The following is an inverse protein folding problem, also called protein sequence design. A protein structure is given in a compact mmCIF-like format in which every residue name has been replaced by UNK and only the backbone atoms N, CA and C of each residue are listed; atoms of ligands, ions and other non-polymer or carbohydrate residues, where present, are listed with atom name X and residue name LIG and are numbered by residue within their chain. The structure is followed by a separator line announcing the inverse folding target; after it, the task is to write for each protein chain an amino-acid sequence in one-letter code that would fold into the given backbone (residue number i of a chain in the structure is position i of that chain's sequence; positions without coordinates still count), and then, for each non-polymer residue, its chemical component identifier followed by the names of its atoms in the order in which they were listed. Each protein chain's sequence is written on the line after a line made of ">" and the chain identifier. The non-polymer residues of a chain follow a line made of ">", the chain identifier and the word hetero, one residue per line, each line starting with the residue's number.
data_IF_137021063356
#
_entry.id   IF_137021063356
#
_cell.length_a   1.000
_cell.length_b   1.000
_cell.length_c   1.000
_cell.angle_alpha   90.00
_cell.angle_beta   90.00
_cell.angle_gamma   90.00
#
_symmetry.space_group_name_H-M   'P 1'
#
loop_
_entity.id
_entity.type
_entity.pdbx_description
1 polymer ?
#
# COMPACT_ATOMS: atom_id res chain seq x y z
N UNK A 1 6.24 11.78 -4.42
CA UNK A 1 5.75 11.23 -5.90
C UNK A 1 6.75 11.73 -6.76
N UNK A 2 7.16 10.33 -7.83
CA UNK A 2 8.55 10.45 -8.58
C UNK A 2 9.70 9.53 -8.31
N UNK A 3 10.40 9.13 -9.04
CA UNK A 3 11.27 8.32 -8.83
C UNK A 3 12.50 8.88 -8.51
N UNK A 4 12.53 9.97 -7.36
CA UNK A 4 14.25 10.76 -7.30
C UNK A 4 15.05 9.87 -6.19
N UNK A 5 15.30 8.50 -6.07
CA UNK A 5 16.11 7.45 -5.90
C UNK A 5 15.96 7.02 -4.13
N UNK A 6 15.05 7.76 -3.37
CA UNK A 6 14.76 7.43 -2.10
C UNK A 6 13.45 6.03 -1.83
N UNK A 7 12.83 6.03 -2.85
CA UNK A 7 11.88 4.75 -2.47
C UNK A 7 12.79 3.66 -3.05
N UNK A 8 13.28 3.52 -4.11
CA UNK A 8 14.33 2.15 -4.49
C UNK A 8 15.27 1.53 -2.85
N UNK A 9 15.98 2.81 -2.22
CA UNK A 9 16.53 2.95 -1.13
C UNK A 9 15.78 1.77 -0.13
N UNK A 10 14.56 3.03 -0.25
CA UNK A 10 13.39 2.60 1.10
C UNK A 10 12.81 0.86 0.83
N UNK A 11 12.79 0.64 -0.19
CA UNK A 11 12.39 -0.29 -0.68
C UNK A 11 13.76 -1.72 -0.35
N UNK A 12 15.02 -1.20 -0.84
CA UNK A 12 16.01 -2.11 -0.83
C UNK A 12 16.05 -2.42 1.00
N UNK A 13 16.08 -1.27 1.83
CA UNK A 13 16.11 -1.86 3.02
C UNK A 13 15.15 -2.11 3.64
N UNK A 14 14.19 -2.07 3.52
CA UNK A 14 12.67 -2.97 3.54
C UNK A 14 13.07 -4.57 3.32
N UNK A 15 13.49 -4.89 2.22
CA UNK A 15 14.04 -5.79 1.85
C UNK A 15 14.83 -6.32 2.44
N UNK A 16 16.30 -5.59 2.86
CA UNK A 16 17.60 -6.33 3.84
C UNK A 16 17.84 -5.63 4.76
N UNK A 17 16.56 -5.15 5.78
CA UNK A 17 16.69 -5.04 7.26
C UNK A 17 15.78 -5.78 8.07
N UNK A 18 14.89 -6.37 7.00
CA UNK A 18 13.96 -7.63 7.04
C UNK A 18 13.09 -7.40 8.59
N UNK A 19 12.78 -6.32 8.67
CA UNK A 19 12.22 -5.79 9.64
C UNK A 19 10.49 -6.29 9.47
N UNK A 20 9.84 -6.98 10.73
CA UNK A 20 8.39 -7.54 10.26
C UNK A 20 7.55 -6.02 10.19
N UNK A 21 6.25 -6.38 10.06
CA UNK A 21 5.01 -5.73 10.21
C UNK A 21 5.10 -4.24 9.02
N UNK A 22 5.89 -4.04 8.38
CA UNK A 22 6.26 -3.10 7.12
C UNK A 22 5.78 -3.12 5.87
N UNK A 23 5.82 -2.14 5.44
CA UNK A 23 5.49 -2.04 4.08
C UNK A 23 5.96 -0.68 3.34
N UNK A 24 5.94 -1.06 1.77
CA UNK A 24 5.71 0.16 1.63
C UNK A 24 5.28 0.36 0.48
N UNK A 25 5.05 1.79 0.07
CA UNK A 25 4.13 2.40 -1.29
C UNK A 25 4.84 3.39 -1.91
N UNK A 26 4.95 2.70 -3.62
CA UNK A 26 5.16 3.54 -4.58
C UNK A 26 4.20 4.00 -5.22
N UNK A 27 4.23 5.18 -5.33
CA UNK A 27 2.82 5.97 -6.96
C UNK A 27 3.96 6.59 -7.83
N UNK A 28 4.16 5.90 -9.01
CA UNK A 28 3.85 6.85 -10.36
C UNK A 28 3.11 7.52 -10.85
N UNK A 29 2.97 8.72 -10.69
CA UNK A 29 2.07 9.51 -10.91
C UNK A 29 2.03 9.70 -12.34
N UNK A 30 2.82 10.19 -13.34
CA UNK A 30 2.83 10.12 -14.51
C UNK A 30 2.00 9.04 -15.30
N UNK A 31 2.47 7.75 -14.88
CA UNK A 31 1.85 6.79 -15.42
C UNK A 31 0.48 6.33 -14.98
N UNK A 32 0.05 6.62 -13.67
CA UNK A 32 -0.57 6.84 -12.47
C UNK A 32 -0.80 5.22 -12.32
N UNK A 33 0.16 4.57 -11.71
CA UNK A 33 0.77 3.32 -11.34
C UNK A 33 1.01 3.07 -9.66
N UNK A 34 0.87 2.41 -9.42
CA UNK A 34 0.84 2.17 -7.77
C UNK A 34 1.71 1.07 -7.31
N UNK A 35 2.41 0.32 -6.94
CA UNK A 35 2.78 -0.50 -6.18
C UNK A 35 2.77 -0.79 -4.64
N UNK A 36 2.16 -1.37 -3.76
CA UNK A 36 2.07 -1.23 -2.01
C UNK A 36 2.86 -2.80 -2.37
N UNK A 37 3.57 -3.13 -1.28
CA UNK A 37 4.14 -4.35 -1.08
C UNK A 37 4.37 -4.43 0.61
N UNK A 38 3.67 -5.68 1.36
CA UNK A 38 3.68 -5.85 2.22
C UNK A 38 4.98 -6.65 2.83
N UNK A 39 5.63 -6.75 3.62
CA UNK A 39 6.64 -7.38 4.02
C UNK A 39 6.30 -8.55 5.17
N UNK A 40 6.85 -9.23 5.53
CA UNK A 40 6.72 -10.58 6.43
C UNK A 40 5.83 -9.47 7.80
N UNK A 41 4.82 -10.37 8.36
CA UNK A 41 4.25 -10.01 9.37
C UNK A 41 3.95 -11.02 10.37
N UNK A 42 4.14 -10.52 11.65
CA UNK A 42 4.16 -11.14 12.88
C UNK A 42 3.25 -12.14 13.19
N UNK A 43 1.83 -11.31 12.54
CA UNK A 43 0.75 -12.54 12.74
C UNK A 43 -0.42 -11.75 12.05
N UNK A 44 -1.47 -12.68 11.86
CA UNK A 44 -2.51 -12.32 10.91
C UNK A 44 -3.17 -11.18 10.92
N UNK A 45 -2.98 -10.22 12.63
CA UNK A 45 -3.65 -8.82 12.58
C UNK A 45 -2.77 -8.12 12.21
N UNK A 46 -1.23 -7.98 12.39
CA UNK A 46 -0.14 -7.44 12.27
C UNK A 46 -0.35 -7.02 10.57
N UNK A 47 -0.55 -8.17 10.18
CA UNK A 47 -0.74 -8.20 7.93
C UNK A 47 -1.43 -7.10 7.85
N UNK A 48 -2.83 -7.47 8.51
CA UNK A 48 -3.79 -6.45 8.31
C UNK A 48 -3.65 -4.52 8.52
N UNK A 49 -2.79 -5.04 9.53
CA UNK A 49 -2.41 -3.59 10.05
C UNK A 49 -1.49 -3.35 8.92
N UNK A 50 -0.61 -3.79 8.45
CA UNK A 50 0.26 -3.14 7.59
C UNK A 50 -0.35 -3.05 6.17
N UNK A 51 -1.24 -3.92 5.92
CA UNK A 51 -1.79 -3.53 4.45
C UNK A 51 -2.93 -2.47 4.61
N UNK A 52 -3.36 -2.16 5.95
CA UNK A 52 -4.66 -0.83 5.45
C UNK A 52 -3.64 -0.06 5.69
N UNK A 53 -2.23 0.11 6.19
CA UNK A 53 -1.27 1.38 6.33
C UNK A 53 -1.04 1.89 4.81
N UNK A 54 -0.59 0.68 4.42
CA UNK A 54 -0.31 0.79 2.97
C UNK A 54 -0.91 1.75 2.22
N UNK A 55 -2.26 0.67 1.90
CA UNK A 55 -3.68 1.47 1.37
C UNK A 55 -3.76 2.44 1.66
N UNK A 56 -3.53 3.17 2.90
CA UNK A 56 -3.94 4.41 3.39
C UNK A 56 -2.57 5.72 2.22
N UNK A 57 -1.36 4.77 1.88
CA UNK A 57 -1.05 5.54 1.36
C UNK A 57 -0.61 5.72 0.09
N UNK A 58 -1.57 4.78 -0.41
CA UNK A 58 -2.40 4.66 -1.91
C UNK A 58 -3.32 5.68 -2.07
N UNK A 59 -4.15 5.72 -1.19
CA UNK A 59 -5.05 7.08 -0.94
C UNK A 59 -4.63 8.31 -0.89
N UNK A 60 -3.87 8.76 -0.05
CA UNK A 60 -3.07 9.73 -0.25
C UNK A 60 -2.18 10.29 -1.34
N UNK A 61 -1.58 9.53 -1.76
CA UNK A 61 -0.93 9.93 -3.18
C UNK A 61 -1.80 9.96 -4.45
N UNK A 62 -3.28 9.28 -4.48
CA UNK A 62 -4.16 9.68 -5.34
C UNK A 62 -5.11 11.31 -4.98
N UNK A 63 -5.31 11.29 -3.31
CA UNK A 63 -5.99 12.46 -2.80
C UNK A 63 -5.14 13.78 -3.74
N UNK A 64 -3.75 13.80 -3.32
CA UNK A 64 -2.90 14.77 -3.78
C UNK A 64 -2.75 15.15 -4.83
N UNK A 65 -3.06 14.10 -5.96
CA UNK A 65 -3.33 14.35 -7.76
C UNK A 65 -4.00 14.48 -8.04
N UNK A 66 -5.08 13.97 -7.00
CA UNK A 66 -6.52 14.82 -7.73
C UNK A 66 -7.78 16.14 -6.70
N UNK A 67 -6.37 16.44 -5.97
CA UNK A 67 -7.27 17.46 -5.01
C UNK A 67 -8.41 16.56 -4.08
N UNK A 68 -8.22 15.70 -4.06
CA UNK A 68 -9.62 14.78 -3.09
C UNK A 68 -9.34 15.37 -1.46
N UNK A 69 -10.46 15.65 -1.22
CA UNK A 69 -10.09 16.30 0.57
C UNK A 69 -9.75 14.79 1.43
N UNK A 70 -8.62 14.42 2.34
CA UNK A 70 -8.20 13.61 3.21
C UNK A 70 -9.40 13.26 4.05
N UNK A 71 -9.80 13.99 4.04
CA UNK A 71 -10.79 14.35 5.93
C UNK A 71 -12.84 14.31 5.33
N UNK A 72 -12.72 14.03 3.89
CA UNK A 72 -14.20 13.49 3.09
C UNK A 72 -14.34 12.09 2.87
N UNK A 73 -15.50 11.85 2.74
CA UNK A 73 -15.80 10.51 2.78
C UNK A 73 -15.21 9.75 1.71
N UNK A 74 -15.23 10.94 0.54
CA UNK A 74 -14.60 10.31 -1.07
C UNK A 74 -13.12 9.43 -0.62
N UNK A 75 -12.66 9.72 0.44
CA UNK A 75 -11.06 9.55 0.91
C UNK A 75 -11.13 7.87 1.41
N UNK A 76 -12.02 7.78 2.21
CA UNK A 76 -12.84 6.40 3.23
C UNK A 76 -13.40 5.45 2.05
N UNK A 77 -13.85 5.96 0.58
CA UNK A 77 -14.77 5.20 0.00
C UNK A 77 -13.21 4.66 -1.54
N UNK A 78 -12.31 5.23 -1.08
CA UNK A 78 -10.92 5.07 -1.97
C UNK A 78 -10.50 3.81 -1.35
N UNK A 79 -10.36 4.03 0.31
CA UNK A 79 -9.89 3.19 1.27
C UNK A 79 -10.54 1.74 0.68
N UNK A 80 -11.98 1.90 1.14
CA UNK A 80 -13.06 0.54 0.98
C UNK A 80 -12.84 0.05 0.01
N UNK A 81 -12.60 0.83 -1.20
CA UNK A 81 -12.69 0.16 -2.50
C UNK A 81 -11.17 -0.87 -2.62
N UNK A 82 -9.99 -0.28 -2.42
CA UNK A 82 -8.57 -0.95 -2.43
C UNK A 82 -9.23 -2.44 -0.89
N UNK A 83 -9.84 -2.43 -0.12
CA UNK A 83 -9.47 -3.14 0.74
C UNK A 83 -10.37 -4.35 0.25
N UNK A 84 -12.01 -4.01 -0.90
CA UNK A 84 -12.52 -4.88 -1.59
C UNK A 84 -11.61 -5.53 -2.08
N UNK A 85 -11.28 -4.72 -3.49
CA UNK A 85 -10.16 -5.28 -4.50
C UNK A 85 -8.71 -6.19 -3.82
N UNK A 86 -8.55 -5.89 -2.68
CA UNK A 86 -7.66 -7.16 -1.98
C UNK A 86 -8.31 -8.61 -2.11
N UNK A 87 -9.66 -8.31 -1.17
CA UNK A 87 -10.58 -9.69 -0.85
C UNK A 87 -10.80 -10.26 -2.10
N UNK A 88 -11.14 -9.79 -3.09
CA UNK A 88 -11.65 -10.49 -4.49
C UNK A 88 -10.31 -10.91 -4.84
N UNK A 89 -8.94 -10.20 -4.93
CA UNK A 89 -7.78 -10.68 -5.70
C UNK A 89 -7.50 -11.66 -5.03
N UNK A 90 -7.03 -11.88 -3.72
CA UNK A 90 -6.68 -12.86 -3.16
C UNK A 90 -7.08 -14.34 -2.98
N UNK A 91 -7.86 -14.59 -4.60
CA UNK A 91 -7.91 -16.14 -4.62
C UNK A 91 -7.41 -16.64 -5.57
N UNK A 92 -6.28 -15.82 -6.17
CA UNK A 92 -5.56 -16.17 -7.04
C UNK A 92 -4.65 -16.62 -6.95
N UNK A 93 -3.93 -16.57 -5.78
CA UNK A 93 -2.72 -16.76 -5.13
C UNK A 93 -2.27 -17.07 -3.44
N UNK A 94 -3.61 -17.63 -2.86
CA UNK A 94 -3.74 -18.27 -1.79
C UNK A 94 -3.93 -19.99 -2.00
N UNK A 95 -2.39 -20.44 -2.18
CA UNK A 95 -2.75 -21.72 -1.74
C UNK A 95 -1.33 -21.71 -0.32
N UNK A 96 -2.15 -21.11 1.12
CA UNK A 96 -1.21 -21.28 1.72
C UNK A 96 -1.97 -22.26 2.69
N UNK A 97 -1.79 -23.69 2.86
CA UNK A 97 -3.04 -24.36 3.51
C UNK A 97 -4.25 -24.65 3.12
#
# INVERSE_FOLDING_TARGET
>A
MGCSGIPLKDACNLVLEGEANKGITYSNVDIRKTVAVIGWATSKAEYMNSLSHEMLHVVQHISEQFLINMYGEEACYLLGGLAQATFFNTKKGASLE
#
